data_IF_953700601199
#
_entry.id   IF_953700601199
#
_cell.length_a   1.000
_cell.length_b   1.000
_cell.length_c   1.000
_cell.angle_alpha   90.00
_cell.angle_beta   90.00
_cell.angle_gamma   90.00
#
_symmetry.space_group_name_H-M   'P 1'
#
loop_
_entity.id
_entity.type
_entity.pdbx_description
1 polymer ?
#
# COMPACT_ATOMS: atom_id res chain seq x y z
N UNK A 1 -8.50 -70.20 -14.69
CA UNK A 1 -9.94 -68.62 -14.29
C UNK A 1 -11.07 -69.30 -15.37
N UNK A 2 -12.22 -68.92 -15.09
CA UNK A 2 -13.35 -69.64 -16.11
C UNK A 2 -13.39 -68.00 -17.01
N UNK A 3 -13.18 -68.14 -18.78
CA UNK A 3 -13.34 -66.86 -18.95
C UNK A 3 -14.36 -66.16 -19.29
N UNK A 4 -15.81 -66.85 -19.13
CA UNK A 4 -16.63 -66.02 -18.58
C UNK A 4 -16.92 -65.50 -17.33
N UNK A 5 -16.47 -66.00 -16.40
CA UNK A 5 -16.21 -65.14 -15.06
C UNK A 5 -15.32 -64.12 -15.13
N UNK A 6 -14.52 -63.74 -16.51
CA UNK A 6 -13.57 -62.75 -16.38
C UNK A 6 -14.55 -61.43 -17.51
N UNK A 7 -15.30 -62.16 -17.88
CA UNK A 7 -15.85 -61.39 -19.02
C UNK A 7 -17.38 -60.87 -18.03
N UNK A 8 -17.93 -61.68 -17.22
CA UNK A 8 -19.05 -61.15 -16.31
C UNK A 8 -18.10 -59.65 -15.41
N UNK A 9 -17.01 -59.97 -14.57
CA UNK A 9 -16.28 -59.11 -13.80
C UNK A 9 -15.59 -57.84 -14.72
N UNK A 10 -16.01 -57.62 -15.93
CA UNK A 10 -15.17 -56.54 -16.65
C UNK A 10 -16.79 -55.80 -17.15
N UNK A 11 -17.82 -56.70 -17.55
CA UNK A 11 -18.75 -56.02 -17.43
C UNK A 11 -19.63 -55.30 -16.50
N UNK A 12 -18.98 -56.09 -15.68
CA UNK A 12 -19.58 -55.50 -13.85
C UNK A 12 -18.40 -53.99 -13.49
N UNK A 13 -17.72 -54.04 -13.99
CA UNK A 13 -16.80 -52.87 -13.64
C UNK A 13 -17.49 -51.23 -14.43
N UNK A 14 -17.53 -52.15 -15.89
CA UNK A 14 -18.04 -50.97 -16.90
C UNK A 14 -19.30 -50.56 -16.30
N UNK A 15 -20.32 -51.10 -16.11
CA UNK A 15 -21.74 -50.58 -15.54
C UNK A 15 -21.50 -50.19 -14.09
N UNK A 16 -20.34 -50.41 -12.93
CA UNK A 16 -19.84 -49.54 -12.14
C UNK A 16 -19.67 -48.09 -12.51
N UNK A 17 -18.64 -48.26 -13.63
CA UNK A 17 -18.50 -47.03 -13.95
C UNK A 17 -19.42 -46.13 -14.66
N UNK A 18 -20.66 -46.79 -15.46
CA UNK A 18 -21.47 -46.19 -16.45
C UNK A 18 -22.12 -45.27 -15.32
N UNK A 19 -22.80 -46.21 -13.91
CA UNK A 19 -23.38 -45.61 -12.88
C UNK A 19 -22.66 -44.24 -11.84
N UNK A 20 -21.57 -44.19 -12.14
CA UNK A 20 -20.69 -43.18 -11.63
C UNK A 20 -20.59 -42.14 -13.07
N UNK A 21 -20.78 -42.18 -13.87
CA UNK A 21 -20.96 -41.34 -15.44
C UNK A 21 -22.46 -40.63 -15.02
N UNK A 22 -23.48 -41.53 -15.42
CA UNK A 22 -24.88 -41.41 -15.42
C UNK A 22 -25.46 -40.84 -13.88
N UNK A 23 -24.93 -40.92 -12.47
CA UNK A 23 -25.02 -40.10 -11.24
C UNK A 23 -25.24 -38.32 -12.12
N UNK A 24 -26.36 -38.00 -12.69
CA UNK A 24 -26.78 -36.95 -12.72
C UNK A 24 -26.48 -35.97 -11.46
N UNK A 25 -25.23 -35.36 -11.11
CA UNK A 25 -24.66 -34.16 -10.70
C UNK A 25 -25.99 -33.35 -11.10
N UNK A 26 -27.23 -33.43 -10.14
CA UNK A 26 -28.02 -31.88 -9.96
C UNK A 26 -26.89 -30.55 -9.94
N UNK A 27 -27.32 -29.53 -10.61
CA UNK A 27 -26.64 -28.91 -10.52
C UNK A 27 -26.57 -27.97 -9.26
N UNK A 28 -25.00 -27.76 -8.80
CA UNK A 28 -24.68 -27.25 -7.08
C UNK A 28 -25.55 -25.58 -8.09
N UNK A 29 -26.70 -25.71 -7.09
CA UNK A 29 -26.75 -24.03 -6.62
C UNK A 29 -25.40 -23.18 -6.24
N UNK A 30 -24.92 -23.04 -7.24
CA UNK A 30 -23.64 -22.01 -6.83
C UNK A 30 -23.65 -21.06 -5.47
N UNK A 31 -22.68 -21.87 -4.89
CA UNK A 31 -22.28 -20.70 -3.22
C UNK A 31 -21.28 -20.15 -4.40
N UNK A 32 -21.81 -19.21 -4.92
CA UNK A 32 -21.16 -18.25 -5.48
C UNK A 32 -20.04 -17.66 -4.02
N UNK A 33 -18.55 -17.20 -4.82
CA UNK A 33 -17.38 -17.54 -3.60
C UNK A 33 -16.94 -18.44 -2.60
N UNK A 34 -15.69 -18.77 -3.21
CA UNK A 34 -15.40 -19.34 -1.44
C UNK A 34 -13.61 -20.43 -2.29
N UNK A 35 -13.39 -20.31 -3.74
CA UNK A 35 -12.05 -20.63 -4.02
C UNK A 35 -11.06 -19.19 -4.35
N UNK A 36 -11.75 -18.30 -4.31
CA UNK A 36 -11.04 -17.04 -4.55
C UNK A 36 -10.98 -16.31 -3.25
N UNK A 37 -11.47 -16.39 -2.44
CA UNK A 37 -10.83 -15.99 -0.87
C UNK A 37 -9.90 -16.65 0.20
N UNK A 38 -9.67 -17.72 -0.47
CA UNK A 38 -8.75 -19.10 0.26
C UNK A 38 -7.43 -18.53 -0.14
N UNK A 39 -6.95 -18.27 -2.06
CA UNK A 39 -6.01 -17.53 -2.36
C UNK A 39 -6.15 -16.07 -2.14
N UNK A 40 -6.82 -15.36 -2.03
CA UNK A 40 -6.74 -13.83 -1.62
C UNK A 40 -6.13 -14.00 -0.28
N UNK A 41 -6.50 -14.98 0.72
CA UNK A 41 -5.79 -14.88 2.23
C UNK A 41 -4.31 -15.57 2.36
N UNK A 42 -3.98 -16.18 1.17
CA UNK A 42 -2.65 -16.76 1.15
C UNK A 42 -2.05 -15.90 0.53
N UNK A 43 -2.30 -15.03 -0.44
CA UNK A 43 -1.59 -13.91 -0.97
C UNK A 43 -1.63 -12.28 -0.21
N UNK A 44 -2.73 -12.37 0.32
CA UNK A 44 -2.64 -11.40 1.41
C UNK A 44 -1.84 -11.51 2.10
N UNK A 45 -1.43 -12.58 3.05
CA UNK A 45 -0.51 -12.97 4.00
C UNK A 45 0.85 -12.69 3.48
N UNK A 46 1.43 -12.48 2.05
CA UNK A 46 2.50 -12.51 1.95
C UNK A 46 2.48 -10.65 1.73
N UNK A 47 1.66 -9.88 1.98
CA UNK A 47 1.49 -8.38 1.79
C UNK A 47 1.93 -8.25 3.46
N UNK A 48 2.79 -7.16 3.78
CA UNK A 48 3.01 -6.40 5.28
C UNK A 48 1.78 -5.76 5.24
N UNK A 49 1.67 -5.49 6.59
CA UNK A 49 0.43 -4.52 7.32
C UNK A 49 0.68 -3.02 6.71
N UNK A 50 -0.10 -2.00 6.47
CA UNK A 50 0.71 -0.65 6.12
C UNK A 50 -0.11 -0.13 7.33
N UNK A 51 0.88 0.63 8.03
CA UNK A 51 0.97 1.77 9.16
C UNK A 51 1.58 2.68 8.69
N UNK A 52 0.17 3.84 8.66
CA UNK A 52 1.11 5.49 8.21
C UNK A 52 1.63 5.61 9.04
N UNK A 53 3.15 6.27 9.16
CA UNK A 53 4.05 7.24 9.90
C UNK A 53 4.60 8.01 8.94
N UNK A 54 3.89 9.39 9.42
CA UNK A 54 4.77 10.56 8.81
C UNK A 54 6.02 11.01 9.35
N UNK A 55 6.35 10.72 10.58
CA UNK A 55 7.54 10.89 10.97
C UNK A 55 9.04 10.19 10.57
N UNK A 56 8.71 8.79 10.43
CA UNK A 56 9.81 7.73 9.78
C UNK A 56 9.34 7.47 8.60
N UNK A 57 8.30 8.70 7.76
CA UNK A 57 7.62 8.18 6.33
C UNK A 57 7.31 7.23 5.21
N UNK A 58 6.96 5.96 6.44
CA UNK A 58 6.02 5.06 6.13
C UNK A 58 4.97 5.49 5.55
N UNK A 59 5.11 6.05 3.80
CA UNK A 59 3.87 6.54 3.35
C UNK A 59 3.03 5.27 2.45
N UNK A 60 2.34 5.10 2.09
CA UNK A 60 1.57 4.23 1.50
C UNK A 60 2.30 4.17 0.23
N UNK A 61 2.89 5.23 -0.82
CA UNK A 61 3.71 5.03 -2.11
C UNK A 61 4.80 3.97 -1.68
N UNK A 62 5.52 4.37 -0.75
CA UNK A 62 6.47 3.36 -0.76
C UNK A 62 6.61 1.84 -0.25
N UNK A 63 5.42 1.84 1.15
CA UNK A 63 4.80 0.71 1.17
C UNK A 63 4.17 -0.36 -0.23
N UNK A 64 3.41 0.23 -0.92
CA UNK A 64 2.93 0.10 -2.41
C UNK A 64 3.84 -0.05 -3.42
N UNK A 65 4.80 0.36 -3.68
CA UNK A 65 5.90 0.22 -4.69
C UNK A 65 6.75 -0.94 -3.74
N UNK A 66 6.63 -2.23 -3.06
CA UNK A 66 7.05 -3.07 -2.62
C UNK A 66 6.21 -4.00 -3.52
N UNK A 67 5.21 -4.41 -3.57
CA UNK A 67 4.25 -4.64 -3.93
C UNK A 67 3.55 -4.47 -5.38
N UNK A 68 4.13 -3.29 -6.05
CA UNK A 68 3.13 -3.04 -7.25
C UNK A 68 3.25 -3.87 -8.63
N UNK A 69 4.96 -4.55 -8.79
CA UNK A 69 4.84 -5.59 -9.25
C UNK A 69 3.94 -7.28 -9.42
N UNK A 70 3.34 -7.39 -7.99
CA UNK A 70 2.18 -8.33 -7.92
C UNK A 70 1.08 -8.16 -8.42
N UNK A 71 0.55 -6.50 -8.06
CA UNK A 71 -0.60 -6.14 -8.88
C UNK A 71 -0.88 -5.85 -10.04
N UNK A 72 0.50 -5.56 -11.03
CA UNK A 72 1.23 -5.65 -12.66
C UNK A 72 1.00 -6.80 -13.12
N UNK A 73 1.53 -8.04 -12.50
CA UNK A 73 1.95 -9.31 -13.15
C UNK A 73 1.41 -10.50 -12.60
N UNK A 74 0.91 -10.65 -11.37
CA UNK A 74 0.24 -11.49 -10.54
C UNK A 74 -1.22 -11.30 -11.12
N UNK A 75 -1.85 -10.61 -10.36
CA UNK A 75 -3.30 -9.87 -10.66
C UNK A 75 -3.52 -9.25 -12.44
N UNK A 76 -2.65 -9.56 -12.91
CA UNK A 76 -2.67 -8.42 -14.17
C UNK A 76 -4.76 -8.67 -14.60
N UNK A 77 -4.71 -10.33 -14.73
CA UNK A 77 -6.42 -10.34 -15.84
C UNK A 77 -7.22 -10.42 -13.87
N UNK A 78 -6.89 -9.73 -13.11
CA UNK A 78 -7.98 -9.47 -11.88
C UNK A 78 -8.91 -8.48 -12.36
N UNK A 79 -10.30 -8.04 -11.90
CA UNK A 79 -11.43 -6.83 -11.67
C UNK A 79 -10.76 -6.67 -10.75
N UNK A 80 -10.63 -4.91 -10.88
CA UNK A 80 -10.78 -3.68 -10.12
C UNK A 80 -11.40 -4.28 -8.79
N UNK A 81 -12.64 -4.43 -8.54
CA UNK A 81 -12.87 -4.94 -7.48
C UNK A 81 -11.77 -5.95 -6.26
N UNK A 82 -11.55 -6.95 -7.30
CA UNK A 82 -11.01 -8.06 -6.93
C UNK A 82 -9.33 -7.42 -6.03
N UNK A 83 -8.71 -6.68 -6.98
CA UNK A 83 -7.69 -5.89 -6.42
C UNK A 83 -7.73 -5.18 -5.80
N UNK A 84 -8.62 -4.27 -5.32
CA UNK A 84 -8.98 -3.23 -4.50
C UNK A 84 -8.79 -4.09 -3.17
N UNK A 85 -9.77 -5.53 -2.91
CA UNK A 85 -9.81 -6.12 -1.30
C UNK A 85 -8.79 -6.50 -0.83
N UNK A 86 -7.36 -7.02 -1.74
CA UNK A 86 -6.14 -7.24 -0.46
C UNK A 86 -5.62 -5.88 -0.05
N UNK A 87 -5.83 -4.99 -0.67
CA UNK A 87 -5.36 -3.63 -0.83
C UNK A 87 -6.04 -3.04 0.84
N UNK A 88 -7.08 -2.84 0.36
CA UNK A 88 -8.09 -2.74 2.02
C UNK A 88 -7.61 -3.39 3.05
N UNK A 89 -7.62 -4.60 2.60
CA UNK A 89 -7.49 -5.66 4.23
C UNK A 89 -5.96 -5.57 4.99
N UNK A 90 -5.31 -4.81 4.17
CA UNK A 90 -3.86 -4.52 4.64
C UNK A 90 -3.58 -3.05 4.96
N UNK A 91 -4.62 -2.42 4.79
CA UNK A 91 -4.55 -0.99 5.83
C UNK A 91 -4.74 -1.67 7.17
N UNK A 92 -3.79 -0.54 8.20
CA UNK A 92 -4.29 -0.67 9.38
C UNK A 92 -5.43 0.40 9.92
N UNK A 93 -6.05 -0.50 11.32
CA UNK A 93 -7.49 0.06 11.35
C UNK A 93 -7.80 1.52 11.55
N UNK A 94 -6.54 2.46 11.40
CA UNK A 94 -6.68 3.54 11.76
C UNK A 94 -6.91 4.27 10.24
N UNK A 95 -6.08 3.79 9.18
CA UNK A 95 -5.77 3.78 7.75
C UNK A 95 -6.96 3.64 6.88
N UNK A 96 -7.71 2.50 7.40
CA UNK A 96 -8.99 1.86 6.89
C UNK A 96 -10.12 2.99 6.83
N UNK A 97 -10.27 2.82 8.52
CA UNK A 97 -11.53 3.91 8.72
C UNK A 97 -11.34 5.48 8.02
N UNK A 98 -10.05 6.04 8.06
CA UNK A 98 -10.06 6.77 7.05
C UNK A 98 -10.02 6.63 5.25
N UNK A 99 -10.19 5.60 4.80
CA UNK A 99 -10.15 5.10 3.68
C UNK A 99 -11.80 4.79 3.67
N UNK A 100 -12.26 4.63 4.64
CA UNK A 100 -13.83 4.10 4.52
C UNK A 100 -14.45 5.68 4.29
N UNK A 101 -13.93 6.57 5.11
CA UNK A 101 -14.87 7.53 5.14
C UNK A 101 -14.84 8.55 4.12
N UNK A 102 -13.31 7.95 3.16
CA UNK A 102 -13.51 9.10 1.97
C UNK A 102 -13.95 8.17 0.59
N UNK A 103 -13.87 6.92 1.18
CA UNK A 103 -14.69 5.94 0.06
C UNK A 103 -15.99 5.60 -0.01
N UNK A 104 -16.60 6.16 0.94
CA UNK A 104 -18.22 5.92 1.36
C UNK A 104 -19.08 6.21 0.98
N UNK A 105 -18.99 7.52 0.17
CA UNK A 105 -19.71 8.17 -1.21
C UNK A 105 -20.01 7.06 -2.15
N UNK A 106 -19.22 6.24 -2.41
CA UNK A 106 -19.10 5.44 -3.73
C UNK A 106 -19.02 3.93 -3.11
N UNK A 107 -20.16 3.04 -4.04
CA UNK A 107 -20.00 1.70 -3.92
C UNK A 107 -18.89 0.73 -3.96
N UNK A 108 -18.30 -0.05 -3.47
CA UNK A 108 -16.78 -0.70 -3.78
C UNK A 108 -16.61 -1.09 -5.18
N UNK A 109 -17.84 -1.45 -5.84
CA UNK A 109 -18.16 -1.76 -7.09
C UNK A 109 -18.03 -0.96 -8.52
N UNK A 110 -17.53 0.44 -7.99
CA UNK A 110 -17.73 1.61 -9.17
C UNK A 110 -16.34 2.30 -9.46
N UNK A 111 -15.12 2.03 -8.45
CA UNK A 111 -14.25 2.44 -8.44
C UNK A 111 -12.99 1.60 -9.22
N UNK A 112 -12.45 2.32 -9.50
CA UNK A 112 -10.91 1.42 -10.38
C UNK A 112 -10.53 1.35 -9.61
N UNK A 113 -9.51 0.64 -9.55
CA UNK A 113 -8.10 0.26 -8.67
C UNK A 113 -7.06 1.30 -9.07
N UNK A 114 -7.19 2.18 -10.37
CA UNK A 114 -6.40 3.43 -10.36
C UNK A 114 -6.58 4.07 -9.37
N UNK A 115 -7.79 4.58 -9.26
CA UNK A 115 -8.34 5.89 -8.46
C UNK A 115 -8.69 5.34 -7.06
N UNK A 116 -8.76 4.23 -6.45
CA UNK A 116 -7.96 3.82 -5.13
C UNK A 116 -6.45 4.15 -4.49
N UNK A 117 -5.57 3.78 -5.40
CA UNK A 117 -4.15 3.69 -5.43
C UNK A 117 -3.91 5.58 -5.15
N UNK A 118 -4.76 5.93 -5.86
CA UNK A 118 -4.59 7.46 -6.03
C UNK A 118 -5.17 8.07 -4.69
N UNK A 119 -6.09 7.82 -4.43
CA UNK A 119 -6.59 8.48 -3.16
C UNK A 119 -5.80 7.97 -1.83
N UNK A 120 -5.54 6.89 -1.83
CA UNK A 120 -4.28 6.43 -0.38
C UNK A 120 -3.44 7.18 -0.68
N UNK A 121 -2.56 7.21 -2.04
CA UNK A 121 -1.57 7.93 -2.10
C UNK A 121 -1.66 9.61 -1.53
N UNK A 122 -2.97 10.33 -2.05
CA UNK A 122 -3.21 11.40 -1.58
C UNK A 122 -3.46 11.64 -0.18
N UNK A 123 -3.93 10.72 0.53
CA UNK A 123 -4.07 10.62 1.79
C UNK A 123 -2.81 10.28 2.64
N UNK A 124 -2.67 9.12 2.66
CA UNK A 124 -1.27 8.64 2.97
C UNK A 124 -0.17 8.57 2.48
N UNK A 125 0.58 9.75 1.38
CA UNK A 125 1.17 10.14 0.60
C UNK A 125 1.93 11.19 1.28
N UNK A 126 3.42 11.49 1.03
CA UNK A 126 4.29 12.65 1.40
C UNK A 126 3.45 13.72 0.88
N UNK A 127 2.41 14.36 1.62
CA UNK A 127 2.25 15.65 0.94
C UNK A 127 3.46 16.78 1.87
N UNK A 128 4.36 16.74 2.42
CA UNK A 128 5.31 17.11 2.47
C UNK A 128 5.65 18.37 1.42
N UNK A 129 5.96 19.68 1.90
CA UNK A 129 6.31 20.43 0.86
C UNK A 129 7.39 20.09 0.36
N UNK A 130 8.59 20.62 -0.39
CA UNK A 130 9.97 20.09 -0.48
C UNK A 130 10.37 21.18 0.48
N UNK A 131 10.02 22.20 0.93
CA UNK A 131 10.85 22.65 1.84
C UNK A 131 10.07 22.27 3.31
N UNK A 132 9.30 22.01 3.84
CA UNK A 132 9.15 20.67 4.96
C UNK A 132 10.21 19.77 4.55
N UNK A 133 9.96 18.76 4.24
CA UNK A 133 11.01 17.78 3.90
C UNK A 133 12.57 18.49 4.04
N UNK A 134 13.26 19.30 3.61
CA UNK A 134 14.40 19.69 3.45
C UNK A 134 14.85 20.23 5.08
N UNK A 135 13.99 21.07 5.57
CA UNK A 135 13.59 21.67 6.95
C UNK A 135 13.79 20.63 7.77
N UNK A 136 13.17 19.16 7.66
CA UNK A 136 13.30 18.09 8.97
C UNK A 136 14.43 17.19 8.22
N UNK A 137 14.99 17.25 6.94
CA UNK A 137 16.43 17.04 6.91
C UNK A 137 17.09 17.34 7.75
N UNK A 138 17.35 18.91 7.69
CA UNK A 138 18.14 19.24 8.59
C UNK A 138 17.97 19.78 9.69
N UNK A 139 17.09 19.18 10.93
CA UNK A 139 16.70 19.17 12.16
C UNK A 139 16.54 17.78 12.37
N UNK A 140 16.80 16.17 11.38
CA UNK A 140 17.28 15.25 12.01
C UNK A 140 18.51 15.00 13.00
N UNK A 141 17.49 14.32 14.54
CA UNK A 141 18.81 14.28 15.74
C UNK A 141 18.54 12.45 15.45
N UNK A 142 19.56 12.26 16.06
CA UNK A 142 19.53 10.50 16.36
C UNK A 142 18.55 10.47 17.53
N UNK A 143 18.09 9.64 17.61
CA UNK A 143 16.99 9.30 18.84
C UNK A 143 18.34 8.44 20.04
N UNK A 144 17.90 8.40 21.49
CA UNK A 144 18.33 7.96 22.29
C UNK A 144 18.21 5.89 22.10
N UNK A 145 17.24 5.64 21.90
CA UNK A 145 16.90 4.09 21.10
C UNK A 145 17.36 3.86 19.52
N UNK A 146 18.08 4.79 19.38
CA UNK A 146 18.08 4.56 18.08
C UNK A 146 19.60 3.92 17.70
N UNK A 147 20.24 2.60 17.35
CA UNK A 147 21.68 2.57 16.97
C UNK A 147 21.84 3.55 15.85
N UNK A 148 23.53 3.26 15.61
CA UNK A 148 23.81 4.14 14.67
C UNK A 148 23.80 3.79 13.68
N UNK A 149 23.44 2.46 12.83
CA UNK A 149 23.09 1.84 11.51
C UNK A 149 21.93 1.82 11.41
N UNK A 150 20.92 1.81 12.09
CA UNK A 150 19.74 2.67 11.63
C UNK A 150 19.81 3.79 11.79
N UNK A 151 20.67 4.48 11.92
CA UNK A 151 20.44 5.81 12.22
C UNK A 151 21.04 6.34 10.79
N UNK A 152 21.66 6.02 10.53
CA UNK A 152 22.40 6.28 9.09
C UNK A 152 21.88 5.97 7.84
N UNK A 153 21.29 4.48 8.28
CA UNK A 153 19.81 4.78 7.05
C UNK A 153 19.11 5.54 6.69
N UNK A 154 18.76 5.72 8.02
CA UNK A 154 17.75 7.13 7.91
C UNK A 154 18.39 8.72 7.46
N UNK A 155 19.21 9.00 7.14
CA UNK A 155 20.11 9.76 6.86
C UNK A 155 20.32 10.14 5.48
N UNK A 156 20.59 8.43 4.66
CA UNK A 156 20.64 8.31 3.68
C UNK A 156 19.11 8.56 3.32
N UNK A 157 18.09 7.81 3.44
CA UNK A 157 17.02 8.36 2.92
C UNK A 157 16.44 9.41 3.25
N UNK A 158 17.05 10.31 3.82
CA UNK A 158 16.63 12.08 3.99
C UNK A 158 17.82 12.42 2.91
N UNK A 159 19.03 12.25 3.10
CA UNK A 159 19.72 12.86 1.59
C UNK A 159 18.94 12.73 -0.01
N UNK A 160 18.27 11.53 -0.06
CA UNK A 160 17.62 11.44 -1.30
C UNK A 160 16.91 12.18 -1.17
N UNK A 161 15.15 12.33 -0.09
CA UNK A 161 14.38 13.19 -0.45
C UNK A 161 14.46 14.86 -0.41
N UNK A 162 15.79 15.35 0.20
CA UNK A 162 16.09 16.57 -0.35
C UNK A 162 16.46 17.13 -1.08
N UNK A 163 16.88 16.46 -2.17
CA UNK A 163 16.84 16.39 -3.69
C UNK A 163 17.96 18.04 -3.95
N UNK A 164 19.14 17.60 -3.55
CA UNK A 164 20.25 18.77 -3.05
C UNK A 164 20.09 19.46 -4.38
N UNK A 165 20.46 18.30 -5.52
CA UNK A 165 20.70 18.94 -6.74
C UNK A 165 19.57 20.13 -7.65
N UNK A 166 18.22 20.02 -6.80
CA UNK A 166 17.08 20.91 -7.24
C UNK A 166 17.49 21.95 -6.22
N UNK A 167 18.47 22.62 -5.26
CA UNK A 167 18.59 23.52 -4.17
C UNK A 167 19.15 24.28 -4.58
N UNK A 168 18.56 25.76 -5.02
CA UNK A 168 19.00 27.02 -4.67
C UNK A 168 19.89 27.85 -3.79
N UNK A 169 20.38 28.59 -4.05
CA UNK A 169 21.58 29.00 -2.37
C UNK A 169 20.18 30.14 -1.81
N UNK A 170 19.70 30.91 -2.76
CA UNK A 170 18.25 31.68 -1.71
C UNK A 170 17.38 30.67 -1.18
N UNK A 171 16.91 29.60 -1.68
CA UNK A 171 16.03 28.58 -0.12
C UNK A 171 17.17 28.00 0.46
N UNK A 172 18.41 27.33 -0.01
CA UNK A 172 19.45 27.16 1.48
C UNK A 172 19.60 28.17 2.23
N UNK A 173 19.77 29.50 2.11
CA UNK A 173 19.77 30.61 2.70
C UNK A 173 18.93 30.78 3.32
N UNK A 174 17.35 30.49 3.29
CA UNK A 174 16.44 30.79 3.65
C UNK A 174 16.27 29.41 4.75
N UNK A 175 16.06 28.69 4.41
CA UNK A 175 16.27 27.09 5.59
C UNK A 175 17.95 27.16 6.65
N UNK A 176 18.89 27.33 6.28
CA UNK A 176 19.51 27.64 7.41
C UNK A 176 19.06 29.41 8.36
N UNK A 177 18.57 30.22 7.91
CA UNK A 177 17.99 31.04 8.14
C UNK A 177 16.62 30.66 9.57
N UNK A 178 15.72 30.05 8.68
CA UNK A 178 15.46 29.63 9.89
C UNK A 178 15.96 28.05 10.86
N UNK A 179 16.31 27.32 10.56
CA UNK A 179 17.12 26.65 11.18
C UNK A 179 18.06 27.05 12.71
N UNK A 180 18.30 28.18 12.38
CA UNK A 180 19.39 29.12 13.57
C UNK A 180 18.34 29.38 13.91
N UNK A 181 17.44 29.67 13.85
CA UNK A 181 15.97 30.45 14.89
C UNK A 181 15.77 29.22 16.20
N UNK A 182 16.42 28.34 16.46
CA UNK A 182 16.13 27.76 17.45
C UNK A 182 15.37 28.08 18.84
N UNK A 183 16.49 29.10 19.34
CA UNK A 183 15.65 29.63 20.71
C UNK A 183 14.14 29.69 20.69
N UNK A 184 13.47 29.66 22.05
CA UNK A 184 11.71 29.72 21.99
C UNK A 184 11.68 30.92 21.66
N UNK A 185 12.08 32.18 22.23
CA UNK A 185 12.32 33.67 22.07
C UNK A 185 11.60 33.95 20.38
N UNK A 186 12.30 32.78 19.38
CA UNK A 186 11.97 32.88 17.88
C UNK A 186 11.14 32.41 17.58
N UNK A 187 10.45 31.29 18.18
CA UNK A 187 9.61 30.32 17.81
C UNK A 187 8.31 30.77 17.13
N UNK A 188 7.50 32.40 17.63
CA UNK A 188 6.63 32.66 16.89
C UNK A 188 6.92 33.28 15.08
N UNK A 189 8.21 34.00 15.41
CA UNK A 189 8.87 34.20 13.87
C UNK A 189 9.48 33.19 12.47
N UNK A 190 9.84 32.20 13.29
CA UNK A 190 10.15 31.08 13.32
C UNK A 190 8.98 30.05 12.03
N UNK A 191 7.91 29.90 12.88
CA UNK A 191 6.86 29.42 12.40
C UNK A 191 5.89 30.54 11.35
N UNK A 192 6.11 31.62 11.56
CA UNK A 192 5.78 32.27 10.22
C UNK A 192 6.46 32.40 8.84
N UNK A 193 7.80 32.35 9.18
CA UNK A 193 8.73 32.66 8.07
C UNK A 193 8.20 30.75 7.38
N UNK A 194 8.05 30.03 8.25
CA UNK A 194 8.11 28.43 7.65
C UNK A 194 6.53 28.59 6.80
N UNK A 195 5.20 28.97 7.58
CA UNK A 195 3.85 29.64 6.86
C UNK A 195 4.50 30.29 5.46
N UNK A 196 5.15 31.34 5.65
CA UNK A 196 5.37 31.94 4.43
C UNK A 196 6.06 31.61 2.95
N UNK A 197 6.59 30.38 3.60
CA UNK A 197 7.71 30.09 2.39
C UNK A 197 6.90 28.74 2.16
N UNK A 198 6.03 28.23 2.32
CA UNK A 198 4.74 26.86 2.21
C UNK A 198 4.10 27.35 1.27
N UNK A 199 3.86 29.24 1.86
CA UNK A 199 2.62 29.28 0.80
C UNK A 199 3.36 30.23 -0.26
N UNK A 200 4.21 30.66 -0.45
CA UNK A 200 4.69 31.12 -1.85
C UNK A 200 4.88 30.77 -2.71
N UNK A 201 4.62 29.02 -2.97
CA UNK A 201 5.13 28.24 -3.89
C UNK A 201 3.94 27.81 -5.21
N UNK A 202 2.82 28.07 -5.08
CA UNK A 202 1.68 28.43 -5.79
C UNK A 202 1.40 29.21 -7.06
N UNK A 203 2.63 30.41 -6.74
CA UNK A 203 2.06 31.37 -7.60
C UNK A 203 2.86 31.39 -8.72
N UNK A 204 2.70 31.70 -9.98
CA UNK A 204 3.76 31.64 -10.79
C UNK A 204 5.40 31.35 -10.93
#
# INVERSE_FOLDING_TARGET
MDPAKLELLLHQQLKLMQMLTETKVAPPLQPSTSSSTTALDGIANNIAEFLYDHDSNVTFEMWFRRYEDLFKFDFANEDDAWKVRPLLRKLGATELDECCNLILPLNSRDRSFADTVQTLSQHSGDNSSLFNTRYRCLKLTMNEDNDFLTHVGVVNRERERFRLKSLTEDRLKALILICSLQHQTFSDLRTRLLVGWIKNRNSP
#
